data_IF_291024851894
#
_entry.id   IF_291024851894
#
_cell.length_a   1.000
_cell.length_b   1.000
_cell.length_c   1.000
_cell.angle_alpha   90.00
_cell.angle_beta   90.00
_cell.angle_gamma   90.00
#
_symmetry.space_group_name_H-M   'P 1'
#
loop_
_entity.id
_entity.type
_entity.pdbx_description
1 polymer ?
#
# COMPACT_ATOMS: atom_id res chain seq x y z
N UNK A 1 9.08 -9.94 13.03
CA UNK A 1 7.89 -8.81 11.87
C UNK A 1 7.15 -9.57 11.21
N UNK A 2 6.37 -9.94 11.90
CA UNK A 2 5.18 -10.85 11.32
C UNK A 2 3.55 -9.89 11.62
N UNK A 3 3.32 -8.80 11.53
CA UNK A 3 2.35 -8.05 11.03
C UNK A 3 2.70 -7.30 9.80
N UNK A 4 2.08 -7.07 9.19
CA UNK A 4 2.14 -6.28 7.50
C UNK A 4 2.22 -4.56 8.10
N UNK A 5 1.35 -4.24 8.97
CA UNK A 5 1.46 -2.90 9.48
C UNK A 5 3.14 -2.17 9.34
N UNK A 6 3.88 -3.06 9.52
CA UNK A 6 5.38 -2.98 9.85
C UNK A 6 5.75 -2.65 8.65
N UNK A 7 5.87 -3.57 7.54
CA UNK A 7 6.09 -2.81 6.09
C UNK A 7 5.24 -2.04 5.34
N UNK A 8 4.37 -1.61 5.68
CA UNK A 8 3.67 -0.26 5.22
C UNK A 8 4.08 0.63 5.52
N UNK A 9 4.12 0.87 6.75
CA UNK A 9 5.52 1.96 7.38
C UNK A 9 6.57 2.07 6.64
N UNK A 10 7.16 1.25 6.58
CA UNK A 10 8.83 1.32 5.77
C UNK A 10 8.16 1.81 3.83
N UNK A 11 7.39 1.14 3.61
CA UNK A 11 7.33 2.17 2.31
C UNK A 11 6.49 3.44 2.52
N UNK A 12 6.22 3.95 3.98
CA UNK A 12 5.60 5.35 4.30
C UNK A 12 6.66 6.21 4.55
N UNK A 13 8.21 5.29 4.27
CA UNK A 13 9.17 6.16 5.30
C UNK A 13 9.60 6.53 6.05
N UNK A 14 8.35 5.52 7.43
CA UNK A 14 8.52 5.60 8.49
C UNK A 14 9.69 5.02 9.44
N UNK A 15 10.22 5.64 10.39
CA UNK A 15 10.93 4.75 10.69
C UNK A 15 10.82 3.56 11.34
N UNK A 16 11.32 2.17 11.56
CA UNK A 16 11.27 1.03 12.11
C UNK A 16 11.98 0.22 11.46
N UNK A 17 11.83 -1.29 12.24
CA UNK A 17 12.87 -2.47 11.82
C UNK A 17 12.84 -3.15 10.31
N UNK A 18 11.86 -2.97 9.69
CA UNK A 18 11.69 -3.09 7.89
C UNK A 18 12.63 -2.60 7.31
N UNK A 19 13.35 -2.99 6.64
CA UNK A 19 14.58 -2.36 5.43
C UNK A 19 14.23 -2.66 4.16
N UNK A 20 13.58 -1.85 3.52
CA UNK A 20 13.55 -1.86 1.89
C UNK A 20 15.24 -2.21 1.22
N UNK A 21 15.05 -3.38 0.53
CA UNK A 21 16.03 -3.68 0.01
C UNK A 21 16.27 -3.41 -1.90
N UNK A 22 15.06 -3.59 -2.15
CA UNK A 22 14.78 -3.47 -3.77
C UNK A 22 13.16 -2.76 -3.60
N UNK A 23 13.13 -1.81 -4.75
CA UNK A 23 11.63 -1.31 -5.41
C UNK A 23 11.55 -1.95 -6.86
N UNK A 24 10.67 -2.65 -7.62
CA UNK A 24 10.42 -2.11 -8.78
C UNK A 24 8.74 -2.06 -8.66
N UNK A 25 8.50 -0.84 -10.01
CA UNK A 25 7.56 -0.27 -10.29
C UNK A 25 6.94 0.01 -11.21
N UNK A 26 5.75 -0.33 -11.93
CA UNK A 26 4.89 -0.76 -13.39
C UNK A 26 4.09 -0.62 -12.73
N UNK A 27 3.56 0.65 -14.13
CA UNK A 27 2.49 1.51 -14.22
C UNK A 27 2.01 1.39 -15.83
N UNK A 28 0.77 1.78 -15.59
CA UNK A 28 -0.07 1.72 -16.87
C UNK A 28 -1.48 3.08 -16.90
N UNK A 29 -2.08 3.18 -17.80
CA UNK A 29 -2.71 3.50 -18.02
C UNK A 29 -4.41 3.30 -18.93
N UNK A 30 -5.65 3.45 -18.57
CA UNK A 30 -6.81 2.60 -19.06
C UNK A 30 -7.86 3.62 -19.49
N UNK A 31 -8.42 3.39 -20.24
CA UNK A 31 -9.61 4.70 -20.68
C UNK A 31 -11.23 3.20 -20.46
N UNK A 32 -12.15 3.76 -19.89
CA UNK A 32 -13.21 2.78 -19.88
C UNK A 32 -14.17 3.50 -21.36
N UNK A 33 -15.34 2.57 -20.98
CA UNK A 33 -16.45 3.37 -22.28
C UNK A 33 -16.76 4.44 -22.28
N UNK A 34 -16.77 5.27 -21.25
CA UNK A 34 -17.14 6.58 -20.38
C UNK A 34 -16.09 7.50 -20.87
N UNK A 35 -15.25 6.89 -21.42
CA UNK A 35 -14.15 7.82 -21.67
C UNK A 35 -12.61 8.34 -19.93
N UNK A 36 -13.34 7.92 -18.96
CA UNK A 36 -12.92 7.98 -17.72
C UNK A 36 -11.21 7.13 -17.99
N UNK A 37 -10.35 7.64 -17.16
CA UNK A 37 -8.73 7.54 -17.93
C UNK A 37 -8.50 6.63 -16.45
N UNK A 38 -8.23 5.69 -16.28
CA UNK A 38 -8.13 5.26 -14.87
C UNK A 38 -6.54 4.85 -14.89
N UNK A 39 -5.65 5.78 -13.98
CA UNK A 39 -4.05 5.41 -13.44
C UNK A 39 -4.07 3.93 -12.77
N UNK A 40 -2.99 2.64 -12.98
CA UNK A 40 -2.39 2.01 -12.23
C UNK A 40 -1.05 1.64 -12.16
N UNK A 41 -0.64 1.84 -10.84
CA UNK A 41 0.83 1.95 -10.55
C UNK A 41 0.39 0.47 -9.25
N UNK A 42 1.53 -0.55 -9.82
CA UNK A 42 2.12 -1.82 -9.30
C UNK A 42 2.98 -1.40 -8.58
N UNK A 43 3.69 -1.24 -7.41
CA UNK A 43 5.65 -1.91 -7.17
C UNK A 43 5.12 -2.71 -6.05
N UNK A 44 6.53 -3.75 -6.22
CA UNK A 44 7.24 -5.09 -5.80
C UNK A 44 8.22 -4.02 -4.50
N UNK A 45 7.89 -4.58 -3.27
CA UNK A 45 8.92 -3.74 -2.42
C UNK A 45 9.57 -5.55 -1.88
N UNK A 46 11.01 -5.65 -1.70
CA UNK A 46 11.36 -6.49 -1.19
C UNK A 46 12.80 -6.08 -0.16
N UNK A 47 12.39 -6.57 1.42
CA UNK A 47 13.13 -6.48 2.51
C UNK A 47 14.00 -7.10 2.44
N UNK A 48 14.94 -6.84 3.71
CA UNK A 48 15.80 -7.59 3.70
C UNK A 48 15.80 -8.55 4.96
N UNK A 49 14.74 -8.75 5.05
CA UNK A 49 14.48 -10.46 6.05
C UNK A 49 13.72 -11.30 5.53
N UNK A 50 13.52 -10.85 3.89
CA UNK A 50 13.01 -11.90 2.99
C UNK A 50 11.96 -11.82 2.50
N UNK A 51 10.97 -10.58 3.27
CA UNK A 51 9.39 -10.48 2.98
C UNK A 51 9.43 -9.75 1.61
N UNK A 52 8.28 -9.84 0.95
CA UNK A 52 7.85 -9.53 -0.55
C UNK A 52 6.42 -8.76 -0.21
N UNK A 53 6.25 -7.38 -0.37
CA UNK A 53 4.99 -6.89 -0.19
C UNK A 53 4.99 -6.17 -2.16
N UNK A 54 3.68 -6.43 -2.21
CA UNK A 54 3.10 -5.79 -3.70
C UNK A 54 1.98 -4.45 -3.42
N UNK A 55 2.21 -3.46 -3.54
CA UNK A 55 1.40 -2.71 -3.70
C UNK A 55 0.71 -1.83 -4.59
N UNK A 56 -0.47 -1.97 -4.52
CA UNK A 56 -1.01 -1.87 -5.81
C UNK A 56 -1.87 -0.48 -5.56
N UNK A 57 -1.93 0.58 -6.08
CA UNK A 57 -2.94 1.75 -6.47
C UNK A 57 -3.79 1.82 -7.73
N UNK A 58 -4.87 2.32 -8.01
CA UNK A 58 -6.07 2.47 -9.07
C UNK A 58 -6.35 3.57 -8.80
N UNK A 59 -6.58 4.79 -9.51
CA UNK A 59 -7.00 6.01 -9.27
C UNK A 59 -7.87 6.38 -10.41
N UNK A 60 -9.05 6.71 -10.40
CA UNK A 60 -9.60 7.55 -11.78
C UNK A 60 -9.10 8.98 -12.05
N UNK A 61 -9.10 9.60 -13.20
CA UNK A 61 -8.94 11.06 -13.13
C UNK A 61 -11.06 11.91 -13.23
N UNK A 62 -10.07 12.13 -11.96
CA UNK A 62 -11.41 12.71 -12.15
C UNK A 62 -11.59 14.58 -11.56
N UNK A 63 -11.67 15.09 -12.70
CA UNK A 63 -11.88 16.71 -13.31
C UNK A 63 -12.27 17.32 -11.55
N UNK A 64 -12.79 17.10 -10.80
CA UNK A 64 -13.21 17.74 -9.23
C UNK A 64 -12.12 17.78 -8.33
N UNK A 65 -11.53 18.75 -7.74
CA UNK A 65 -10.70 18.90 -6.82
C UNK A 65 -11.33 18.55 -5.59
N UNK A 66 -10.88 16.82 -5.61
CA UNK A 66 -11.71 16.48 -3.94
C UNK A 66 -10.28 16.61 -2.98
N UNK A 67 -10.71 16.39 -1.57
CA UNK A 67 -9.96 17.00 -0.59
C UNK A 67 -9.23 15.42 -0.36
N UNK A 68 -9.94 14.15 -0.65
CA UNK A 68 -9.41 13.02 -0.16
C UNK A 68 -10.27 12.05 -1.61
N UNK A 69 -9.68 11.92 -3.04
CA UNK A 69 -9.98 11.51 -4.33
C UNK A 69 -10.40 10.00 -3.24
N UNK A 70 -10.94 9.20 -4.57
CA UNK A 70 -11.11 8.03 -4.27
C UNK A 70 -9.43 7.51 -5.24
N UNK A 71 -9.33 6.35 -3.98
CA UNK A 71 -7.61 5.93 -4.59
C UNK A 71 -8.05 4.03 -4.13
N UNK A 72 -8.08 3.36 -4.84
CA UNK A 72 -8.08 1.64 -4.22
C UNK A 72 -6.14 1.38 -3.74
N UNK A 73 -6.53 1.43 -3.03
CA UNK A 73 -5.25 1.07 -2.11
C UNK A 73 -5.03 -0.21 -1.51
N UNK A 74 -3.93 -1.24 -2.20
CA UNK A 74 -3.79 -2.71 -1.71
C UNK A 74 -2.51 -2.79 -1.79
N UNK A 75 -2.13 -3.96 0.08
CA UNK A 75 -0.68 -3.88 0.39
C UNK A 75 -1.21 -5.49 0.35
N UNK A 76 -0.32 -6.13 -0.22
CA UNK A 76 -0.99 -8.15 0.09
C UNK A 76 1.21 -8.51 -0.11
N UNK A 77 0.99 -9.15 0.91
CA UNK A 77 2.19 -10.27 1.33
C UNK A 77 2.05 -10.87 -0.41
N UNK A 78 3.46 -10.90 -1.06
CA UNK A 78 3.52 -11.96 -2.35
C UNK A 78 4.91 -12.78 -1.55
N UNK A 79 5.32 -12.62 -1.04
CA UNK A 79 6.44 -14.10 -0.24
C UNK A 79 6.94 -13.46 1.43
N UNK A 80 7.44 -14.74 1.36
CA UNK A 80 7.40 -14.27 3.46
C UNK A 80 7.97 -15.73 3.76
N UNK A 81 8.97 -15.50 4.85
CA UNK A 81 9.56 -16.78 4.79
C UNK A 81 9.01 -16.86 6.56
N UNK A 82 7.93 -16.08 6.97
CA UNK A 82 7.38 -16.78 8.24
C UNK A 82 5.85 -16.10 7.30
N UNK A 83 4.64 -16.52 8.36
CA UNK A 83 3.52 -15.53 8.53
C UNK A 83 3.18 -14.97 8.78
N UNK A 84 3.10 -13.62 7.64
CA UNK A 84 2.37 -12.43 8.65
C UNK A 84 0.72 -12.45 8.09
N UNK A 85 0.53 -11.34 9.37
CA UNK A 85 -1.10 -11.63 9.41
C UNK A 85 -1.36 -9.98 9.55
N UNK A 86 -2.37 -9.50 9.07
CA UNK A 86 -3.04 -9.94 7.77
C UNK A 86 -2.39 -9.70 6.55
N UNK A 87 -2.30 -10.93 5.55
CA UNK A 87 -1.73 -10.65 4.66
C UNK A 87 -2.22 -9.75 3.22
N UNK A 88 -3.36 -9.29 3.69
CA UNK A 88 -3.42 -8.31 2.65
C UNK A 88 -4.37 -6.96 3.55
N UNK A 89 -4.06 -5.97 3.01
CA UNK A 89 -5.02 -4.74 3.48
C UNK A 89 -5.41 -3.76 2.85
N UNK A 90 -6.89 -3.06 2.34
CA UNK A 90 -7.32 -2.48 1.82
C UNK A 90 -8.08 -1.56 1.65
N UNK A 91 -7.87 0.13 1.45
CA UNK A 91 -7.93 0.95 1.47
C UNK A 91 -9.21 1.57 0.10
N UNK A 92 -9.97 2.48 0.31
CA UNK A 92 -10.87 2.93 -0.76
C UNK A 92 -10.03 4.54 -1.12
N UNK A 93 -9.39 5.50 -0.28
CA UNK A 93 -8.75 6.24 -0.53
C UNK A 93 -7.29 6.81 0.59
N UNK A 94 -6.47 7.62 0.20
CA UNK A 94 -5.27 7.72 0.96
C UNK A 94 -5.59 8.26 2.36
N UNK A 95 -6.38 8.53 2.39
CA UNK A 95 -7.45 9.09 4.55
C UNK A 95 -7.52 8.47 5.19
N UNK A 96 -8.07 7.12 4.39
CA UNK A 96 -8.59 5.70 5.50
C UNK A 96 -7.30 5.19 5.60
N UNK A 97 -5.97 4.92 4.64
CA UNK A 97 -4.75 4.64 5.04
C UNK A 97 -3.84 5.54 5.75
N UNK A 98 -3.99 6.82 6.03
CA UNK A 98 -2.96 7.46 6.76
C UNK A 98 -4.01 7.40 8.46
N UNK A 99 -4.93 7.35 8.34
CA UNK A 99 -6.06 7.01 9.60
C UNK A 99 -5.24 5.99 10.47
N UNK A 100 -5.82 4.67 9.39
CA UNK A 100 -5.41 3.30 9.85
C UNK A 100 -4.17 3.35 10.30
N UNK A 101 -3.19 3.87 9.55
CA UNK A 101 -1.77 4.18 10.10
C UNK A 101 -1.40 4.65 11.19
N UNK A 102 -2.35 5.88 12.01
CA UNK A 102 -2.03 7.00 12.67
C UNK A 102 -2.78 5.53 14.39
N UNK A 103 -3.70 5.21 14.02
CA UNK A 103 -4.37 3.97 14.61
C UNK A 103 -3.68 3.03 15.37
N UNK A 104 -2.59 2.34 13.92
CA UNK A 104 -1.48 1.36 14.70
C UNK A 104 -0.63 1.82 15.51
N UNK A 105 -0.69 2.93 16.54
CA UNK A 105 0.52 4.08 16.73
C UNK A 105 -0.10 3.91 18.17
N UNK A 106 -1.71 3.88 18.34
CA UNK A 106 -2.15 4.07 19.15
C UNK A 106 -2.72 2.63 20.53
N UNK A 107 -2.65 1.86 19.94
CA UNK A 107 -2.74 0.69 20.34
C UNK A 107 -2.12 -0.33 21.01
N UNK A 108 -1.82 -0.52 22.30
CA UNK A 108 -0.83 -1.52 23.06
C UNK A 108 -1.00 -2.57 22.39
N UNK A 109 0.31 -3.16 21.89
CA UNK A 109 0.75 -4.90 22.14
C UNK A 109 -0.17 -5.35 23.15
N UNK A 110 -1.59 -5.64 23.05
CA UNK A 110 -2.07 -6.83 24.01
C UNK A 110 -1.03 -8.11 24.03
#
# INVERSE_FOLDING_TARGET
MNDLVTYIRAIHRQAGPAIIVRQQSEQHSEQDESGTLTHHRQTHYWFANGVVICHQLELDEDPSPQLCPECWISYRVVASPIPITPARKLFHNPCQEAFWLKMQEITPAG
#
